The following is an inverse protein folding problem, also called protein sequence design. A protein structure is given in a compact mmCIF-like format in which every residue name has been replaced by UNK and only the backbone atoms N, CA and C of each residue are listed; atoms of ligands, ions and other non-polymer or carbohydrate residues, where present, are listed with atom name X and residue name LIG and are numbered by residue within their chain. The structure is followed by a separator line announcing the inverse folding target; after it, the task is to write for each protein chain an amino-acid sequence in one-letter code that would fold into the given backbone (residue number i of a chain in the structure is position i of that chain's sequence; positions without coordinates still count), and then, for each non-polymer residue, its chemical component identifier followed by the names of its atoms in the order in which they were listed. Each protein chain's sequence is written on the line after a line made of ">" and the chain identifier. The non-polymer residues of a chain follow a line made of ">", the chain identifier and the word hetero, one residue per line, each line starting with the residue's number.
data_IF_676388461369
#
_entry.id   IF_676388461369
#
_cell.length_a   1.000
_cell.length_b   1.000
_cell.length_c   1.000
_cell.angle_alpha   90.00
_cell.angle_beta   90.00
_cell.angle_gamma   90.00
#
_symmetry.space_group_name_H-M   'P 1'
#
loop_
_entity.id
_entity.type
_entity.pdbx_description
1 polymer ?
#
# COMPACT_ATOMS: atom_id res chain seq x y z
N UNK A 1 7.65 -18.33 8.96
CA UNK A 1 8.00 -18.77 10.68
C UNK A 1 7.74 -17.68 10.73
N UNK A 2 6.65 -17.14 12.06
CA UNK A 2 6.29 -16.01 13.17
C UNK A 2 7.35 -15.75 13.92
N UNK A 3 7.98 -14.49 13.86
CA UNK A 3 9.01 -14.25 14.96
C UNK A 3 8.62 -13.02 15.51
N UNK A 4 8.37 -13.18 17.26
CA UNK A 4 8.42 -12.07 17.62
C UNK A 4 9.71 -11.51 18.22
N UNK A 5 9.33 -10.58 17.63
CA UNK A 5 10.44 -9.08 18.04
C UNK A 5 10.69 -7.52 18.81
N UNK A 6 11.44 -6.98 19.39
CA UNK A 6 11.02 -6.37 20.19
C UNK A 6 11.90 -4.74 19.23
N UNK A 7 11.16 -3.81 18.46
CA UNK A 7 11.03 -2.77 17.81
C UNK A 7 12.42 -1.71 19.15
N UNK A 8 13.04 -0.86 18.38
CA UNK A 8 13.17 0.54 19.04
C UNK A 8 12.42 1.91 19.04
N UNK A 9 11.83 1.65 17.63
CA UNK A 9 10.72 2.81 17.50
C UNK A 9 9.84 2.36 16.51
N UNK A 10 8.69 3.05 16.46
CA UNK A 10 8.05 2.45 15.43
C UNK A 10 7.12 3.62 14.58
N UNK A 11 7.26 5.25 14.63
CA UNK A 11 6.83 6.32 13.86
C UNK A 11 7.83 6.63 13.47
N UNK A 12 8.65 6.93 12.20
CA UNK A 12 9.54 7.28 11.74
C UNK A 12 8.99 8.67 10.75
N UNK A 13 9.62 9.67 10.60
CA UNK A 13 9.80 10.71 9.66
C UNK A 13 10.00 10.52 8.21
N UNK A 14 8.86 10.45 7.18
CA UNK A 14 9.41 10.72 5.83
C UNK A 14 9.97 12.03 5.32
N UNK A 15 10.77 11.20 4.34
CA UNK A 15 11.21 12.43 4.30
C UNK A 15 10.27 13.49 2.95
N UNK A 16 9.68 13.01 2.08
CA UNK A 16 8.86 14.01 1.87
C UNK A 16 7.47 13.50 1.76
N UNK A 17 7.32 14.12 2.86
CA UNK A 17 5.62 13.70 3.29
C UNK A 17 4.49 14.40 2.17
N UNK A 18 4.57 15.26 1.42
CA UNK A 18 3.53 16.02 0.13
C UNK A 18 3.94 14.77 -0.69
N UNK A 19 4.11 14.05 -1.23
CA UNK A 19 5.07 13.10 -1.71
C UNK A 19 4.17 11.85 -1.94
N UNK A 20 3.70 11.47 -0.51
CA UNK A 20 2.93 10.00 -0.39
C UNK A 20 1.53 10.16 0.89
N UNK A 21 0.98 10.91 0.34
CA UNK A 21 -0.66 10.87 0.73
C UNK A 21 -0.40 11.77 2.13
N UNK A 22 0.11 12.89 2.09
CA UNK A 22 0.51 13.47 3.49
C UNK A 22 0.51 12.87 4.10
N UNK A 23 1.57 11.73 4.58
CA UNK A 23 1.73 11.12 5.68
C UNK A 23 3.18 11.43 5.93
N UNK A 24 3.34 12.40 7.44
CA UNK A 24 4.37 12.49 7.65
C UNK A 24 5.24 11.59 8.58
N UNK A 25 4.53 10.82 9.02
CA UNK A 25 4.92 9.30 9.34
C UNK A 25 5.27 8.22 8.92
N UNK A 26 5.62 7.15 8.68
CA UNK A 26 5.24 5.55 8.59
C UNK A 26 5.07 5.10 9.90
N UNK A 27 4.98 3.98 10.01
CA UNK A 27 4.39 3.03 10.54
C UNK A 27 4.73 1.97 9.96
N UNK A 28 5.58 0.29 10.30
CA UNK A 28 5.82 -0.88 10.44
C UNK A 28 5.82 -1.30 10.79
N UNK A 29 4.27 -1.84 11.52
CA UNK A 29 4.50 -3.04 12.50
C UNK A 29 4.74 -4.52 12.25
N UNK A 30 5.09 -5.14 11.26
CA UNK A 30 5.53 -6.27 10.57
C UNK A 30 6.74 -6.22 9.58
N UNK A 31 7.48 -6.99 9.64
CA UNK A 31 8.44 -7.26 8.62
C UNK A 31 8.27 -8.15 8.01
N UNK A 32 9.05 -8.19 7.04
CA UNK A 32 8.89 -9.72 6.03
C UNK A 32 7.31 -9.61 5.53
N UNK A 33 6.69 -10.05 4.92
CA UNK A 33 5.20 -10.60 4.60
C UNK A 33 4.93 -11.45 3.95
N UNK A 34 3.86 -12.45 4.64
CA UNK A 34 3.28 -13.37 4.39
C UNK A 34 2.42 -13.70 2.82
N UNK A 35 2.19 -12.47 1.76
CA UNK A 35 1.65 -12.18 0.56
C UNK A 35 2.60 -12.98 -0.61
N UNK A 36 3.64 -12.99 0.09
CA UNK A 36 4.86 -13.27 -1.07
C UNK A 36 4.77 -13.25 -2.12
N UNK A 37 4.39 -11.59 -2.93
CA UNK A 37 4.36 -11.30 -3.76
C UNK A 37 6.31 -11.67 -4.47
N UNK A 38 5.88 -12.08 -6.14
CA UNK A 38 7.41 -12.03 -6.67
C UNK A 38 8.19 -10.90 -6.94
N UNK A 39 7.50 -10.03 -6.80
CA UNK A 39 8.21 -8.74 -7.23
C UNK A 39 8.43 -8.08 -6.04
N UNK A 40 8.43 -8.30 -4.94
CA UNK A 40 8.26 -6.92 -3.40
C UNK A 40 9.62 -6.62 -3.62
N UNK A 41 9.85 -5.59 -3.35
CA UNK A 41 11.48 -4.69 -3.01
C UNK A 41 11.40 -4.20 -1.89
N UNK A 42 10.81 -5.02 -0.73
CA UNK A 42 11.02 -5.33 0.47
C UNK A 42 11.89 -6.60 0.62
N UNK A 43 11.92 -7.62 -0.35
CA UNK A 43 13.27 -8.74 -0.36
C UNK A 43 14.24 -8.36 -0.53
N UNK A 44 14.76 -6.56 -0.85
CA UNK A 44 15.89 -6.17 -1.07
C UNK A 44 17.22 -6.79 0.02
N UNK A 45 18.80 -6.37 -0.42
CA UNK A 45 19.57 -6.71 0.69
C UNK A 45 19.51 -5.43 1.64
N UNK A 46 19.18 -3.98 0.99
CA UNK A 46 19.08 -2.98 1.85
C UNK A 46 17.94 -2.23 3.00
N UNK A 47 16.79 -3.75 2.83
CA UNK A 47 16.25 -3.67 3.58
C UNK A 47 16.60 -4.99 4.95
N UNK A 48 17.73 -5.42 5.20
CA UNK A 48 18.36 -5.85 6.21
C UNK A 48 17.68 -7.59 6.25
N UNK A 49 16.28 -8.29 5.65
CA UNK A 49 15.20 -9.24 5.90
C UNK A 49 16.46 -10.09 5.83
N UNK A 50 16.73 -11.11 6.49
CA UNK A 50 17.20 -11.66 6.59
C UNK A 50 16.98 -13.59 5.78
N UNK A 51 15.28 -13.91 6.29
CA UNK A 51 14.06 -14.54 5.48
C UNK A 51 13.16 -13.92 5.48
N UNK A 52 12.75 -13.25 4.28
CA UNK A 52 11.46 -12.68 4.09
C UNK A 52 10.24 -13.09 4.00
N UNK A 53 10.06 -14.36 3.86
CA UNK A 53 9.28 -15.36 4.18
C UNK A 53 8.89 -15.93 5.87
N UNK A 54 9.71 -15.25 6.87
CA UNK A 54 9.37 -14.89 7.96
C UNK A 54 8.97 -13.78 8.40
N UNK A 55 7.68 -13.83 9.27
CA UNK A 55 7.39 -12.48 9.44
C UNK A 55 7.52 -12.35 11.11
N UNK A 56 8.58 -11.05 11.17
CA UNK A 56 8.81 -10.61 12.13
C UNK A 56 7.54 -9.94 12.66
N UNK A 57 7.15 -9.64 13.98
CA UNK A 57 5.89 -9.08 14.37
C UNK A 57 6.91 -8.57 15.73
N UNK A 58 6.45 -7.09 15.56
CA UNK A 58 7.38 -6.15 16.98
C UNK A 58 6.36 -6.36 17.82
N UNK A 59 6.30 -6.89 19.30
CA UNK A 59 5.58 -6.66 19.89
C UNK A 59 5.10 -5.83 21.02
N UNK A 60 6.23 -5.04 21.27
CA UNK A 60 6.08 -3.75 22.01
C UNK A 60 5.75 -2.68 20.93
N UNK A 61 5.04 -3.06 19.53
CA UNK A 61 4.89 -1.40 19.18
C UNK A 61 3.51 -0.50 19.75
N UNK A 62 2.41 -1.14 20.80
CA UNK A 62 1.27 -0.58 20.95
C UNK A 62 2.07 0.97 22.01
N UNK A 63 2.74 0.38 22.97
CA UNK A 63 4.04 0.90 23.96
C UNK A 63 4.46 2.27 23.40
N UNK A 64 4.91 1.61 22.55
CA UNK A 64 6.33 2.89 21.71
C UNK A 64 5.02 4.01 20.36
N UNK A 65 3.83 3.51 20.46
CA UNK A 65 3.11 3.84 19.25
C UNK A 65 2.35 5.32 20.13
N UNK A 66 1.62 4.64 21.68
CA UNK A 66 1.36 5.81 22.28
C UNK A 66 2.23 6.81 23.02
N UNK A 67 3.75 6.49 23.39
CA UNK A 67 4.89 7.28 23.70
C UNK A 67 4.87 8.08 22.72
N UNK A 68 5.16 7.74 21.44
CA UNK A 68 5.57 8.72 20.07
C UNK A 68 4.34 9.83 19.97
N UNK A 69 2.79 9.26 19.46
CA UNK A 69 1.61 9.98 19.72
C UNK A 69 1.30 11.27 20.75
N UNK A 70 2.36 10.75 21.70
CA UNK A 70 1.67 11.61 23.21
C UNK A 70 2.90 12.24 23.06
N UNK A 71 3.87 12.21 22.20
CA UNK A 71 4.93 13.28 22.33
C UNK A 71 4.99 14.23 21.06
N UNK A 72 3.99 14.14 19.81
CA UNK A 72 3.64 15.06 19.01
C UNK A 72 2.70 16.08 19.29
N UNK A 73 3.45 17.29 19.14
CA UNK A 73 2.47 18.33 19.51
C UNK A 73 1.17 18.57 18.33
N UNK A 74 2.26 18.61 16.96
CA UNK A 74 1.31 18.41 15.84
C UNK A 74 0.86 17.19 15.13
N UNK A 75 -0.67 17.05 15.00
CA UNK A 75 -1.29 15.87 14.68
C UNK A 75 -0.98 15.73 12.87
N UNK A 76 -1.33 14.74 12.43
CA UNK A 76 -0.61 14.73 11.02
C UNK A 76 -1.36 13.13 10.63
N UNK A 77 -0.40 13.24 9.26
CA UNK A 77 -1.34 11.51 9.01
C UNK A 77 0.20 10.67 9.07
N UNK A 78 -0.45 9.63 9.53
CA UNK A 78 0.36 8.65 9.73
C UNK A 78 0.19 7.53 8.23
N UNK A 79 1.17 7.16 7.69
CA UNK A 79 0.91 6.23 6.85
C UNK A 79 1.83 4.81 6.86
N UNK A 80 0.62 3.57 6.21
CA UNK A 80 1.12 2.13 6.45
C UNK A 80 1.29 1.52 5.40
N UNK A 81 1.75 0.53 5.39
CA UNK A 81 1.77 -0.60 4.44
C UNK A 81 2.54 -0.31 3.16
N UNK A 82 3.80 0.84 3.85
CA UNK A 82 5.11 0.62 2.08
C UNK A 82 5.93 -0.40 2.65
N UNK A 83 6.24 -1.32 3.79
CA UNK A 83 7.01 -1.99 3.65
C UNK A 83 6.64 -3.32 4.10
N UNK A 84 5.71 -3.53 4.70
CA UNK A 84 5.24 -4.77 4.59
C UNK A 84 3.27 -4.29 5.02
N UNK A 85 2.76 -5.23 4.13
CA UNK A 85 1.42 -5.21 4.70
C UNK A 85 1.15 -4.91 6.11
N UNK A 86 0.02 -4.16 6.56
CA UNK A 86 -0.28 -4.10 8.00
C UNK A 86 -1.62 -4.92 8.34
N UNK A 87 -2.34 -5.91 7.27
CA UNK A 87 -3.08 -6.68 7.54
C UNK A 87 -2.25 -7.90 6.93
N UNK A 88 -1.05 -8.49 7.19
CA UNK A 88 -0.72 -10.17 7.05
C UNK A 88 -1.56 -11.29 7.66
N UNK A 89 -1.13 -11.95 7.19
CA UNK A 89 -1.84 -13.23 7.47
C UNK A 89 -1.92 -13.35 9.40
N UNK A 90 -0.70 -13.26 10.04
CA UNK A 90 -0.43 -13.30 11.25
C UNK A 90 -1.35 -11.84 11.86
N UNK A 91 -2.19 -10.73 11.19
CA UNK A 91 -2.58 -10.08 11.71
C UNK A 91 -4.14 -10.33 12.31
N UNK A 92 -4.46 -11.30 11.82
CA UNK A 92 -5.79 -12.10 12.39
C UNK A 92 -5.71 -12.54 13.65
N UNK A 93 -4.77 -12.65 14.23
CA UNK A 93 -4.49 -13.17 15.48
C UNK A 93 -3.65 -12.33 16.37
N UNK A 94 -2.67 -11.35 15.78
CA UNK A 94 -1.97 -10.01 16.85
C UNK A 94 -3.21 -8.59 17.21
N UNK A 95 -3.50 -8.70 16.03
CA UNK A 95 -4.24 -7.37 15.94
C UNK A 95 -3.84 -6.38 16.21
N UNK A 96 -2.49 -6.01 16.10
CA UNK A 96 -1.41 -5.18 16.17
C UNK A 96 -1.93 -3.96 15.32
N UNK A 97 -2.09 -4.14 14.00
CA UNK A 97 -2.77 -3.09 13.17
C UNK A 97 -4.03 -2.54 13.57
N UNK A 98 -5.02 -3.42 13.96
CA UNK A 98 -6.32 -3.02 14.51
C UNK A 98 -6.18 -2.05 16.28
N UNK A 99 -5.20 -2.30 17.23
CA UNK A 99 -5.03 -1.50 18.24
C UNK A 99 -4.60 -0.31 18.19
N UNK A 100 -3.18 -0.60 16.86
CA UNK A 100 -2.75 0.88 16.48
C UNK A 100 -3.74 2.07 15.53
N UNK A 101 -4.93 1.39 15.24
CA UNK A 101 -5.50 2.63 14.27
C UNK A 101 -6.28 2.83 15.81
N UNK A 102 -7.11 2.42 16.54
CA UNK A 102 -7.26 2.78 17.84
C UNK A 102 -7.17 3.80 18.51
N UNK A 103 -5.55 3.71 18.59
CA UNK A 103 -4.80 4.67 19.22
C UNK A 103 -4.21 5.95 18.11
N UNK A 104 -4.13 5.50 16.93
CA UNK A 104 -3.87 6.42 16.11
C UNK A 104 -5.24 7.50 15.77
N UNK A 105 -6.32 6.75 15.98
CA UNK A 105 -7.37 8.01 15.98
C UNK A 105 -7.82 8.51 17.36
N UNK A 106 -7.36 7.62 18.52
CA UNK A 106 -8.14 8.78 19.91
C UNK A 106 -6.69 9.44 20.23
N UNK A 107 -5.77 9.67 19.45
CA UNK A 107 -4.56 10.74 19.64
C UNK A 107 -5.09 11.90 18.37
N UNK A 108 -6.21 11.77 17.64
CA UNK A 108 -6.40 13.00 16.61
C UNK A 108 -5.39 12.77 15.38
N UNK A 109 -5.10 11.77 15.00
CA UNK A 109 -3.68 11.58 13.83
C UNK A 109 -4.91 11.13 12.90
N UNK A 110 -4.39 11.21 11.55
CA UNK A 110 -4.60 10.67 10.35
C UNK A 110 -3.97 9.21 10.15
N UNK A 111 -4.44 8.83 9.31
CA UNK A 111 -3.98 7.57 8.66
C UNK A 111 -4.44 7.35 7.51
N UNK A 112 -3.06 6.81 6.75
CA UNK A 112 -2.93 6.60 4.86
C UNK A 112 -2.44 4.72 5.30
N UNK A 113 -3.69 4.09 4.51
CA UNK A 113 -3.42 2.64 4.57
C UNK A 113 -2.85 1.89 3.47
N UNK A 114 -2.00 1.48 2.85
CA UNK A 114 -2.11 0.50 1.72
C UNK A 114 -2.02 -0.92 2.08
N UNK A 115 -2.66 -1.53 1.44
CA UNK A 115 -2.96 -2.88 1.39
C UNK A 115 -3.43 -3.32 0.25
N UNK A 116 -3.33 -5.03 0.06
CA UNK A 116 -3.55 -5.80 -0.51
C UNK A 116 -4.78 -6.80 -0.03
N UNK A 117 -5.00 -6.63 1.19
CA UNK A 117 -5.72 -7.33 2.38
C UNK A 117 -7.28 -6.82 2.25
N UNK A 118 -8.18 -8.09 2.01
CA UNK A 118 -9.92 -7.33 2.15
C UNK A 118 -9.89 -7.47 4.17
N UNK A 119 -8.68 -8.07 4.79
CA UNK A 119 -9.43 -8.00 6.15
C UNK A 119 -9.51 -6.69 6.97
N UNK A 120 -8.97 -5.28 5.88
CA UNK A 120 -9.39 -4.25 6.27
C UNK A 120 -10.81 -3.99 6.98
N UNK A 121 -11.60 -4.43 6.20
CA UNK A 121 -13.21 -4.48 6.50
C UNK A 121 -13.96 -4.94 7.75
N UNK A 122 -12.38 -5.75 8.95
CA UNK A 122 -13.25 -5.77 10.13
C UNK A 122 -12.61 -4.66 10.86
N UNK A 123 -11.87 -4.08 10.10
CA UNK A 123 -11.85 -2.54 10.74
C UNK A 123 -12.54 -1.37 10.44
N UNK A 124 -13.40 -1.72 9.80
CA UNK A 124 -14.49 -0.37 9.52
C UNK A 124 -14.89 0.02 10.51
N UNK A 125 -15.36 -0.28 11.61
CA UNK A 125 -15.64 -0.05 12.91
C UNK A 125 -14.64 0.91 13.29
N UNK A 126 -13.70 1.03 13.36
CA UNK A 126 -12.40 1.92 13.55
C UNK A 126 -12.33 2.96 12.70
N UNK A 127 -12.03 2.75 10.96
CA UNK A 127 -11.74 3.39 10.36
C UNK A 127 -12.80 4.77 9.97
N UNK A 128 -14.05 4.39 10.59
CA UNK A 128 -15.63 5.24 10.96
C UNK A 128 -15.05 6.45 11.51
N UNK A 129 -13.50 6.14 13.11
CA UNK A 129 -13.94 7.22 13.74
C UNK A 129 -12.90 7.98 12.85
N UNK A 130 -11.94 7.72 12.22
CA UNK A 130 -11.12 8.96 11.89
C UNK A 130 -11.54 9.92 11.09
N UNK A 131 -13.17 10.09 11.15
CA UNK A 131 -13.71 11.38 9.97
C UNK A 131 -13.35 11.39 8.74
N UNK A 132 -12.90 12.85 8.46
CA UNK A 132 -12.39 12.86 7.21
C UNK A 132 -10.54 12.77 7.20
N UNK A 133 -10.04 11.94 8.13
CA UNK A 133 -8.63 11.59 8.78
C UNK A 133 -8.36 10.81 8.00
N UNK A 134 -9.07 9.78 6.92
CA UNK A 134 -8.65 8.50 7.12
C UNK A 134 -8.59 8.14 5.17
N UNK A 135 -7.49 7.49 4.71
CA UNK A 135 -7.25 7.08 3.37
C UNK A 135 -7.34 5.69 3.02
N UNK A 136 -7.75 5.18 2.22
CA UNK A 136 -6.97 3.74 1.54
C UNK A 136 -7.12 3.53 0.98
N UNK A 137 -5.78 2.95 0.26
CA UNK A 137 -5.71 2.78 -1.26
C UNK A 137 -5.43 0.62 -1.44
N UNK A 138 -6.24 0.15 -1.93
CA UNK A 138 -5.93 -0.92 -2.32
C UNK A 138 -4.41 -1.33 -3.70
N UNK A 139 -3.19 -1.55 -3.04
CA UNK A 139 -2.81 -2.38 -4.56
C UNK A 139 -3.55 -2.74 -5.23
N UNK A 140 -3.33 -2.86 -6.57
CA UNK A 140 -4.31 -3.77 -8.07
C UNK A 140 -2.99 -3.27 -8.83
N UNK A 141 -2.75 -4.46 -9.14
CA UNK A 141 -1.83 -4.47 -10.34
C UNK A 141 -2.32 -5.39 -11.69
N UNK A 142 -3.53 -5.86 -11.32
CA UNK A 142 -4.29 -6.85 -12.49
C UNK A 142 -5.57 -7.22 -11.66
N UNK A 143 -6.47 -6.94 -12.82
CA UNK A 143 -7.90 -7.12 -12.52
C UNK A 143 -8.80 -8.80 -13.27
N UNK A 144 -7.11 -9.72 -13.49
CA UNK A 144 -7.29 -11.20 -13.75
C UNK A 144 -6.77 -11.88 -12.50
N UNK A 145 -7.47 -12.89 -11.80
CA UNK A 145 -7.38 -13.44 -10.15
C UNK A 145 -6.60 -14.82 -10.45
N UNK A 146 -6.46 -14.70 -11.92
CA UNK A 146 -5.23 -16.48 -12.32
C UNK A 146 -4.10 -15.63 -12.05
N UNK A 147 -3.87 -14.43 -13.31
CA UNK A 147 -2.37 -13.93 -13.07
C UNK A 147 -2.18 -13.29 -11.67
N UNK A 148 -3.64 -13.17 -11.08
CA UNK A 148 -2.82 -12.83 -9.63
C UNK A 148 -2.59 -13.32 -9.01
N UNK A 149 -3.08 -14.51 -8.58
CA UNK A 149 -2.11 -15.96 -8.12
C UNK A 149 -0.87 -16.43 -8.74
N UNK A 150 -0.14 -16.10 -9.58
CA UNK A 150 0.95 -16.12 -9.71
C UNK A 150 2.05 -15.33 -9.73
N UNK A 151 1.57 -13.73 -9.57
CA UNK A 151 2.53 -12.98 -9.58
C UNK A 151 2.50 -12.45 -7.84
N UNK A 152 1.44 -12.72 -6.85
CA UNK A 152 0.58 -12.27 -5.51
C UNK A 152 0.07 -13.31 -4.83
N UNK A 153 0.93 -14.94 -4.87
CA UNK A 153 0.20 -16.00 -4.70
C UNK A 153 -0.30 -16.14 -3.02
N UNK A 154 -0.05 -15.50 -2.51
CA UNK A 154 -0.88 -15.58 -0.88
C UNK A 154 -1.50 -13.90 -0.33
N UNK A 155 -1.71 -13.55 -1.40
CA UNK A 155 -2.36 -12.13 -1.18
C UNK A 155 -3.71 -12.30 -1.60
N UNK A 156 -4.77 -11.50 -0.60
CA UNK A 156 -6.49 -11.96 -1.12
C UNK A 156 -6.28 -11.49 -2.91
N UNK A 157 -7.43 -12.13 -3.32
CA UNK A 157 -7.40 -11.72 -5.01
C UNK A 157 -7.89 -10.39 -5.48
N UNK A 158 -7.43 -9.62 -6.66
CA UNK A 158 -8.00 -8.71 -7.35
C UNK A 158 -9.21 -8.58 -6.93
N UNK A 159 -9.76 -9.96 -7.36
CA UNK A 159 -12.01 -9.68 -6.88
C UNK A 159 -12.15 -9.57 -4.94
N UNK A 160 -11.60 -9.82 -4.72
CA UNK A 160 -11.67 -9.97 -3.12
C UNK A 160 -11.64 -8.11 -2.76
N UNK A 161 -10.23 -7.64 -3.24
CA UNK A 161 -9.49 -6.72 -3.30
C UNK A 161 -10.52 -5.75 -3.25
N UNK A 162 -11.37 -5.88 -4.57
CA UNK A 162 -12.38 -4.90 -5.28
C UNK A 162 -13.76 -4.96 -4.35
N UNK A 163 -13.88 -5.74 -3.96
CA UNK A 163 -15.13 -5.88 -3.47
C UNK A 163 -15.15 -5.17 -1.65
N UNK A 164 -14.12 -5.59 -1.15
CA UNK A 164 -13.83 -4.94 0.32
C UNK A 164 -13.74 -3.03 -0.15
N UNK A 165 -12.74 -2.97 -1.62
CA UNK A 165 -13.02 -1.53 -2.01
C UNK A 165 -14.75 -0.84 -2.03
N UNK A 166 -14.88 -1.42 -2.80
CA UNK A 166 -16.37 -1.21 -2.91
C UNK A 166 -17.73 -0.94 -2.02
N UNK A 167 -17.12 -1.69 -0.54
CA UNK A 167 -17.55 -1.92 0.82
C UNK A 167 -17.24 -1.00 1.45
N UNK A 168 -15.62 -0.83 1.44
CA UNK A 168 -15.33 1.18 1.92
C UNK A 168 -15.58 2.22 1.22
N UNK A 169 -15.97 1.97 0.15
CA UNK A 169 -16.42 3.19 -0.73
C UNK A 169 -18.07 3.38 0.20
N UNK A 170 -18.82 2.24 -0.33
CA UNK A 170 -19.77 2.40 0.21
C UNK A 170 -20.08 3.02 1.41
N UNK A 171 -19.24 2.39 2.66
CA UNK A 171 -19.27 3.11 3.52
C UNK A 171 -18.76 4.59 3.92
N UNK A 172 -18.24 5.57 2.82
CA UNK A 172 -17.77 6.76 2.74
C UNK A 172 -16.50 6.98 3.26
N UNK A 173 -15.44 5.46 3.14
CA UNK A 173 -14.16 6.07 3.77
C UNK A 173 -13.57 6.20 2.06
N UNK A 174 -12.63 7.14 2.16
CA UNK A 174 -11.85 7.52 0.40
C UNK A 174 -11.72 6.15 0.38
N UNK A 175 -11.47 6.01 -0.43
CA UNK A 175 -10.64 4.38 -1.31
C UNK A 175 -10.22 4.85 -2.39
N UNK A 176 -8.79 3.90 -2.55
CA UNK A 176 -8.01 4.53 -4.59
C UNK A 176 -7.52 3.15 -4.38
N UNK A 177 -6.40 3.35 -5.23
CA UNK A 177 -5.61 2.03 -6.27
C UNK A 177 -4.10 2.06 -5.91
N UNK A 178 -3.59 2.07 -5.78
CA UNK A 178 -2.27 1.57 -6.40
C UNK A 178 -1.77 0.71 -7.10
N UNK A 179 -1.77 1.50 -8.48
CA UNK A 179 -1.31 0.62 -9.23
C UNK A 179 0.14 0.12 -9.45
N UNK A 180 0.66 -0.14 -8.60
CA UNK A 180 2.38 -0.28 -8.49
C UNK A 180 2.73 -1.26 -7.87
N UNK A 181 3.42 -2.04 -8.66
CA UNK A 181 4.07 -2.52 -9.90
C UNK A 181 3.17 -2.26 -10.77
N UNK A 182 3.60 -2.40 -12.17
CA UNK A 182 3.07 -2.75 -13.35
C UNK A 182 4.20 -3.16 -13.84
N UNK A 183 3.91 -4.79 -14.21
CA UNK A 183 4.97 -5.71 -13.92
C UNK A 183 5.12 -5.66 -15.76
N UNK A 184 6.40 -5.13 -16.02
CA UNK A 184 6.97 -5.38 -17.89
C UNK A 184 7.10 -6.87 -18.18
N UNK A 185 6.38 -6.78 -19.60
CA UNK A 185 6.25 -8.44 -20.00
C UNK A 185 4.60 -9.14 -19.37
N UNK A 186 4.21 -8.96 -18.40
CA UNK A 186 3.30 -9.68 -17.50
C UNK A 186 1.83 -8.75 -17.36
N UNK A 187 1.75 -7.97 -16.65
CA UNK A 187 0.72 -6.93 -16.48
C UNK A 187 0.35 -5.70 -18.00
N UNK A 188 1.58 -5.40 -18.15
CA UNK A 188 1.91 -4.01 -19.12
C UNK A 188 1.15 -3.80 -20.37
N UNK A 189 -0.12 -4.50 -20.52
CA UNK A 189 -0.73 -4.86 -21.71
C UNK A 189 -1.83 -3.67 -21.54
N UNK A 190 -2.14 -2.74 -22.66
CA UNK A 190 -3.30 -2.12 -22.98
C UNK A 190 -4.68 -2.83 -22.67
N UNK A 191 -5.09 -3.52 -22.85
CA UNK A 191 -6.28 -4.61 -22.71
C UNK A 191 -6.30 -4.87 -21.50
N UNK A 192 -5.08 -5.23 -20.60
CA UNK A 192 -5.32 -5.42 -19.06
C UNK A 192 -5.63 -4.45 -18.01
N UNK A 193 -4.54 -3.05 -18.36
CA UNK A 193 -4.57 -2.06 -17.78
C UNK A 193 -6.09 -1.24 -18.12
N UNK A 194 -6.71 -1.55 -19.10
CA UNK A 194 -8.21 -0.84 -19.40
C UNK A 194 -9.22 -1.87 -18.87
N UNK A 195 -9.49 -2.92 -18.49
CA UNK A 195 -10.17 -3.94 -17.63
C UNK A 195 -9.66 -3.09 -16.07
N UNK A 196 -8.47 -3.40 -15.79
CA UNK A 196 -8.57 -2.96 -14.77
C UNK A 196 -9.13 -1.54 -14.38
N UNK A 197 -8.95 -0.60 -15.04
CA UNK A 197 -9.30 1.30 -14.50
C UNK A 197 -10.93 0.66 -15.16
N UNK A 198 -11.76 0.17 -15.54
CA UNK A 198 -12.39 -0.08 -15.67
C UNK A 198 -13.36 -0.77 -13.98
N UNK A 199 -12.70 -1.68 -13.83
CA UNK A 199 -13.15 -2.27 -12.72
C UNK A 199 -12.62 -1.63 -11.17
N UNK A 200 -11.85 -0.62 -11.18
CA UNK A 200 -11.62 0.37 -10.41
C UNK A 200 -12.69 1.59 -9.83
N UNK A 201 -12.76 2.17 -11.36
CA UNK A 201 -14.09 2.88 -11.05
C UNK A 201 -15.34 2.68 -10.89
N UNK A 202 -15.76 1.41 -11.39
CA UNK A 202 -16.81 0.69 -10.76
C UNK A 202 -17.48 0.09 -9.42
N UNK A 203 -16.07 0.12 -8.44
CA UNK A 203 -16.00 -0.58 -7.48
C UNK A 203 -15.28 0.84 -6.20
N UNK A 204 -15.84 2.21 -6.57
CA UNK A 204 -15.67 3.60 -5.94
C UNK A 204 -14.64 3.95 -5.56
N UNK A 205 -13.20 3.62 -6.29
CA UNK A 205 -12.25 4.34 -6.31
C UNK A 205 -12.15 5.43 -6.63
N UNK A 206 -12.09 6.56 -5.53
CA UNK A 206 -11.60 8.03 -6.02
C UNK A 206 -10.25 8.94 -6.33
N UNK A 207 -9.40 7.91 -6.41
CA UNK A 207 -7.98 8.12 -6.82
C UNK A 207 -7.45 6.91 -7.56
N UNK A 208 -6.22 7.30 -8.36
CA UNK A 208 -5.19 5.85 -9.15
C UNK A 208 -4.04 6.58 -9.41
N UNK A 209 -3.12 5.84 -8.53
CA UNK A 209 -1.69 6.11 -8.49
C UNK A 209 -1.06 4.91 -9.41
N UNK A 210 0.08 5.38 -9.98
CA UNK A 210 0.10 4.27 -10.82
C UNK A 210 2.18 4.08 -10.79
N UNK A 211 2.67 3.14 -11.17
CA UNK A 211 4.59 3.11 -11.49
C UNK A 211 4.10 1.56 -12.94
N UNK A 212 4.21 2.71 -14.39
CA UNK A 212 4.48 1.29 -15.22
C UNK A 212 5.76 0.93 -15.34
N UNK A 213 5.89 0.05 -14.49
CA UNK A 213 7.50 -0.56 -13.82
C UNK A 213 7.71 -1.09 -12.91
N UNK A 214 9.01 -1.32 -12.63
CA UNK A 214 9.08 -2.08 -10.88
C UNK A 214 10.69 -2.03 -10.99
N UNK A 215 10.84 -1.33 -9.58
CA UNK A 215 11.97 -1.83 -9.01
C UNK A 215 12.54 -2.70 -9.13
N UNK A 216 13.89 -3.16 -9.20
CA UNK A 216 14.76 -4.56 -9.60
C UNK A 216 16.04 -4.22 -8.49
N UNK A 217 16.17 -4.41 -7.27
CA UNK A 217 17.40 -4.31 -6.92
C UNK A 217 18.21 -5.56 -6.20
N UNK A 218 19.29 -5.64 -5.77
CA UNK A 218 20.17 -6.94 -5.37
C UNK A 218 19.27 -7.76 -4.26
N UNK A 219 19.06 -8.94 -4.25
CA UNK A 219 18.22 -9.84 -3.75
C UNK A 219 16.63 -9.90 -3.89
N UNK A 220 15.96 -9.23 -4.33
CA UNK A 220 14.92 -8.88 -4.88
C UNK A 220 14.60 -9.59 -6.48
N UNK A 221 16.11 -9.19 -7.28
CA UNK A 221 15.76 -9.59 -8.33
C UNK A 221 16.54 -10.96 -8.53
N UNK A 222 17.00 -11.29 -7.89
CA UNK A 222 17.58 -13.17 -8.14
C UNK A 222 16.46 -13.99 -7.52
N UNK A 223 15.84 -13.47 -6.88
CA UNK A 223 14.22 -14.14 -6.58
C UNK A 223 13.18 -13.65 -7.75
N UNK A 224 13.17 -13.03 -7.50
CA UNK A 224 12.06 -12.53 -9.05
C UNK A 224 12.11 -12.85 -9.91
N UNK A 225 13.79 -13.07 -10.77
CA UNK A 225 13.83 -13.67 -11.56
C UNK A 225 13.59 -15.47 -11.73
N UNK A 226 14.01 -16.21 -10.84
CA UNK A 226 14.05 -16.90 -10.25
C UNK A 226 12.23 -17.66 -10.18
N UNK A 227 11.33 -16.72 -10.07
CA UNK A 227 9.72 -16.72 -9.93
C UNK A 227 9.47 -16.78 -11.45
N UNK A 228 9.99 -15.92 -11.87
CA UNK A 228 9.85 -15.58 -13.80
C UNK A 228 10.36 -17.01 -14.34
N UNK A 229 11.36 -17.64 -14.16
CA UNK A 229 11.37 -19.05 -14.59
C UNK A 229 10.63 -20.11 -14.29
N UNK A 230 9.73 -19.78 -13.43
CA UNK A 230 8.59 -20.76 -12.94
C UNK A 230 7.37 -20.48 -13.21
N UNK A 231 7.01 -19.63 -13.64
CA UNK A 231 5.76 -18.74 -13.68
C UNK A 231 5.07 -18.23 -14.95
N UNK A 232 6.91 -17.64 -15.76
CA UNK A 232 6.49 -16.93 -16.86
C UNK A 232 7.45 -17.41 -17.47
N UNK A 233 8.01 -18.78 -18.33
CA UNK A 233 9.13 -19.15 -19.28
C UNK A 233 9.27 -17.95 -20.11
N UNK A 234 10.80 -17.81 -20.49
CA UNK A 234 10.97 -16.59 -21.12
C UNK A 234 11.28 -15.34 -20.64
N UNK A 235 10.13 -14.61 -20.07
CA UNK A 235 10.45 -13.66 -19.80
C UNK A 235 11.63 -13.05 -18.95
N UNK A 236 12.31 -14.03 -18.22
CA UNK A 236 13.56 -13.58 -17.41
C UNK A 236 14.15 -12.65 -18.66
N UNK A 237 14.67 -14.04 -19.53
CA UNK A 237 15.80 -13.27 -20.63
C UNK A 237 15.19 -12.47 -21.15
N UNK A 238 14.17 -11.85 -21.41
CA UNK A 238 13.63 -10.66 -21.90
C UNK A 238 14.20 -9.42 -20.96
N UNK A 239 13.55 -9.29 -19.46
CA UNK A 239 14.36 -8.86 -18.24
C UNK A 239 15.87 -8.01 -18.66
N UNK A 240 16.43 -9.34 -18.41
CA UNK A 240 18.20 -9.58 -18.54
C UNK A 240 18.33 -8.75 -19.73
N UNK A 241 17.98 -8.69 -20.88
CA UNK A 241 18.39 -8.13 -21.88
C UNK A 241 17.94 -7.07 -22.10
N UNK A 242 16.91 -6.58 -21.92
CA UNK A 242 16.57 -5.49 -21.60
C UNK A 242 16.82 -4.15 -20.47
N UNK A 243 17.33 -4.36 -19.57
CA UNK A 243 17.90 -4.07 -18.09
C UNK A 243 18.61 -4.26 -17.47
N UNK A 244 18.72 -5.16 -17.69
CA UNK A 244 20.77 -5.80 -16.91
C UNK A 244 20.32 -6.13 -15.75
N UNK A 245 20.99 -5.04 -14.93
CA UNK A 245 21.32 -4.71 -13.58
C UNK A 245 20.32 -3.76 -13.27
N UNK A 246 20.31 -2.91 -14.15
CA UNK A 246 19.09 -1.53 -13.69
C UNK A 246 17.99 -1.92 -12.00
N UNK A 247 18.39 -0.59 -11.58
CA UNK A 247 17.78 -0.15 -10.65
C UNK A 247 16.33 0.06 -10.94
N UNK A 248 16.04 0.69 -11.96
CA UNK A 248 14.06 0.70 -12.20
C UNK A 248 14.26 -0.15 -14.03
N UNK A 249 13.32 -0.86 -13.70
CA UNK A 249 12.49 -1.71 -14.86
C UNK A 249 11.27 -0.95 -15.32
N UNK A 250 11.59 0.02 -16.44
CA UNK A 250 10.03 0.69 -16.66
C UNK A 250 9.35 -0.26 -17.74
N UNK A 251 8.47 -0.14 -18.26
CA UNK A 251 7.78 -1.07 -18.90
C UNK A 251 8.24 -0.45 -20.77
N UNK A 252 8.16 -1.16 -21.62
CA UNK A 252 8.57 -0.55 -22.84
C UNK A 252 7.46 0.15 -22.90
N UNK A 253 6.23 -0.30 -22.99
CA UNK A 253 4.46 0.32 -23.36
C UNK A 253 4.08 1.54 -21.88
N UNK A 254 5.55 2.10 -21.76
CA UNK A 254 5.51 3.02 -20.61
C UNK A 254 4.70 4.07 -20.61
N UNK A 255 5.09 4.51 -22.00
CA UNK A 255 4.65 5.66 -22.26
C UNK A 255 3.26 5.98 -22.89
N UNK A 256 2.60 5.07 -23.59
CA UNK A 256 0.89 4.51 -23.98
C UNK A 256 0.40 4.29 -22.83
N UNK A 257 0.88 3.62 -21.86
CA UNK A 257 -0.02 2.87 -20.64
C UNK A 257 -0.42 4.68 -19.41
N UNK A 258 0.92 5.16 -19.54
CA UNK A 258 0.76 6.49 -19.01
C UNK A 258 0.02 7.05 -19.21
N UNK A 259 -0.27 7.71 -20.73
CA UNK A 259 -1.41 8.32 -21.96
C UNK A 259 -2.50 7.97 -21.26
N UNK A 260 -2.66 6.61 -21.37
CA UNK A 260 -4.55 5.71 -21.64
C UNK A 260 -4.72 5.34 -19.73
N UNK A 261 -4.11 5.48 -19.22
CA UNK A 261 -4.15 5.46 -17.57
C UNK A 261 -4.68 7.50 -17.46
N UNK A 262 -3.80 8.14 -17.61
CA UNK A 262 -4.70 9.17 -17.13
C UNK A 262 -5.82 10.02 -18.03
N UNK A 263 -5.64 9.83 -19.59
CA UNK A 263 -7.12 10.05 -20.17
C UNK A 263 -8.27 9.30 -19.40
N UNK A 264 -8.42 8.05 -19.18
CA UNK A 264 -9.31 7.34 -18.33
C UNK A 264 -9.57 7.92 -17.02
N UNK A 265 -8.68 8.58 -16.21
CA UNK A 265 -8.88 9.00 -14.62
C UNK A 265 -9.50 10.29 -15.52
N UNK A 266 -9.02 11.30 -16.62
CA UNK A 266 -9.71 12.65 -16.46
C UNK A 266 -10.84 12.54 -16.77
N UNK A 267 -11.29 11.58 -17.65
CA UNK A 267 -12.83 11.45 -18.27
C UNK A 267 -13.40 10.66 -16.68
N UNK A 268 -13.31 10.32 -15.67
CA UNK A 268 -13.50 9.32 -14.82
C UNK A 268 -13.58 10.37 -13.37
N UNK A 269 -12.98 11.57 -13.76
CA UNK A 269 -12.89 12.05 -12.29
C UNK A 269 -12.05 11.48 -11.42
N UNK A 270 -11.36 10.09 -11.68
CA UNK A 270 -10.40 9.87 -10.54
C UNK A 270 -8.80 10.14 -10.60
N UNK A 271 -8.87 11.01 -9.67
CA UNK A 271 -7.54 11.64 -8.72
C UNK A 271 -6.47 10.73 -8.93
N UNK A 272 -5.63 11.71 -9.24
CA UNK A 272 -3.53 11.04 -10.20
C UNK A 272 -2.67 11.38 -9.17
N UNK A 273 -2.94 12.25 -8.69
CA UNK A 273 -1.82 13.13 -7.56
C UNK A 273 -2.53 12.90 -6.14
N UNK A 274 -1.22 13.49 -5.28
CA UNK A 274 -1.55 13.21 -4.16
C UNK A 274 -2.10 14.58 -2.78
N UNK A 275 -1.52 15.75 -3.81
CA UNK A 275 -1.92 17.30 -3.42
C UNK A 275 -3.13 17.43 -3.98
N UNK A 276 -4.00 16.86 -5.04
CA UNK A 276 -5.26 16.79 -5.02
C UNK A 276 -5.94 16.06 -4.56
N UNK A 277 -5.68 14.83 -3.83
CA UNK A 277 -6.35 14.18 -3.15
C UNK A 277 -6.06 14.91 -1.50
N UNK A 278 -5.18 15.22 -0.88
CA UNK A 278 -4.77 16.17 0.58
C UNK A 278 -6.28 17.08 -0.01
N UNK A 279 -6.28 18.04 -1.02
CA UNK A 279 -6.80 18.97 -0.89
C UNK A 279 -8.46 18.50 -1.04
N UNK A 280 -8.99 17.42 -0.97
CA UNK A 280 -10.30 16.73 -1.36
C UNK A 280 -10.45 16.98 0.11
N UNK A 281 -9.45 16.22 0.74
CA UNK A 281 -9.58 15.94 2.36
C UNK A 281 -8.85 16.56 3.35
N UNK A 282 -9.07 17.94 3.09
CA UNK A 282 -7.93 18.51 4.00
C UNK A 282 -8.19 18.15 5.56
N UNK A 283 -7.48 18.14 6.68
CA UNK A 283 -7.58 18.24 7.98
C UNK A 283 -7.85 19.38 8.30
N UNK A 284 -8.99 18.56 9.54
CA UNK A 284 -10.11 19.53 10.36
C UNK A 284 -9.11 20.39 11.24
N UNK A 285 -8.87 21.95 10.85
CA UNK A 285 -8.35 22.65 11.32
C UNK A 285 -8.45 22.55 13.05
N UNK A 286 -7.16 22.12 14.14
CA UNK A 286 -7.26 22.20 15.10
C UNK A 286 -8.38 23.29 15.54
N UNK A 287 -9.57 22.85 16.18
CA UNK A 287 -10.28 24.13 17.29
C UNK A 287 -9.26 24.40 18.72
N UNK A 288 -8.90 25.45 18.57
CA UNK A 288 -8.58 26.12 19.71
C UNK A 288 -9.51 25.96 21.25
N UNK A 289 -9.11 24.76 22.03
CA UNK A 289 -10.27 24.92 22.69
C UNK A 289 -9.71 26.50 23.73
N UNK A 290 -11.12 26.60 24.01
CA UNK A 290 -10.68 27.63 24.88
C UNK A 290 -10.08 27.54 26.04
N UNK A 291 -9.06 28.72 26.89
CA UNK A 291 -8.55 28.21 28.46
C UNK A 291 -9.29 28.42 29.20
N UNK A 292 -10.04 29.18 28.98
CA UNK A 292 -11.21 29.65 29.78
C UNK A 292 -12.78 29.14 29.86
N UNK A 293 -13.19 28.61 31.15
CA UNK A 293 -14.65 28.39 31.02
C UNK A 293 -15.60 29.92 31.18
N UNK A 294 -16.50 29.75 30.71
CA UNK A 294 -17.57 31.01 30.54
C UNK A 294 -18.00 31.23 32.06
#
# INVERSE_FOLDING_TARGET
>A
MIKETFAKGILLPTQNPESWFGAKYTMNIYRGCEHQCIYCDSRSTCYQIENFDDVEVKINVLDLLQKALKGKRSKAVVGTGSMSDPYTLCEQSYELTRKALRLISSYGFGIHINTKSDMILRDLDILNTFLNRVTVAFTLTTADDNLARLVEPYAPLPSQRLAAMKTLSDAGIPVGVLMMPVLPYIEDTPKGIGRLLEAIAAHGAVFCIWHAGMTCREGQREYYYRKLDEHFPGVKDRYIRQYGNQYACASPQKAALDEKIRAFCEQTGLITDFDTLLKRYPEHQPVQGTLFSE
#
